data_IF_413643840368
#
_entry.id   IF_413643840368
#
_cell.length_a   1.000
_cell.length_b   1.000
_cell.length_c   1.000
_cell.angle_alpha   90.00
_cell.angle_beta   90.00
_cell.angle_gamma   90.00
#
_symmetry.space_group_name_H-M   'P 1'
#
loop_
_entity.id
_entity.type
_entity.pdbx_description
1 polymer ?
#
# COMPACT_ATOMS: atom_id res chain seq x y z
N UNK A 1 -29.38 41.44 43.80
CA UNK A 1 -29.91 41.42 42.15
C UNK A 1 -30.11 40.18 42.05
N UNK A 2 -30.73 39.70 41.83
CA UNK A 2 -30.37 37.88 41.32
C UNK A 2 -30.69 37.71 40.15
N UNK A 3 -30.05 37.02 39.40
CA UNK A 3 -29.95 35.99 38.13
C UNK A 3 -29.66 34.83 38.24
N UNK A 4 -30.74 33.97 38.52
CA UNK A 4 -30.38 32.74 38.35
C UNK A 4 -31.10 32.37 37.00
N UNK A 5 -30.33 31.33 36.04
CA UNK A 5 -30.69 30.39 35.43
C UNK A 5 -31.58 30.79 34.24
N UNK A 6 -31.28 30.02 32.63
CA UNK A 6 -31.91 29.71 31.62
C UNK A 6 -30.86 28.50 31.25
N UNK A 7 -30.59 27.15 31.23
CA UNK A 7 -30.47 26.26 30.74
C UNK A 7 -31.87 25.43 30.02
N UNK A 8 -31.34 25.18 28.83
CA UNK A 8 -32.44 24.13 28.02
C UNK A 8 -33.04 24.27 27.18
N UNK A 9 -32.85 23.28 26.01
CA UNK A 9 -33.42 22.85 25.13
C UNK A 9 -33.03 22.83 23.77
N UNK A 10 -32.07 22.81 23.37
CA UNK A 10 -32.17 22.70 21.25
C UNK A 10 -32.64 21.57 21.08
N UNK A 11 -33.87 21.03 20.37
CA UNK A 11 -34.41 20.47 19.46
C UNK A 11 -33.50 19.88 18.20
N UNK A 12 -32.76 18.71 18.20
CA UNK A 12 -32.31 18.56 16.75
C UNK A 12 -32.95 17.19 16.91
N UNK A 13 -34.23 17.49 15.58
CA UNK A 13 -35.03 16.47 15.01
C UNK A 13 -33.80 16.51 13.94
N UNK A 14 -33.38 15.11 13.72
CA UNK A 14 -32.50 14.68 13.06
C UNK A 14 -32.88 13.12 12.45
N UNK A 15 -33.70 12.55 11.31
CA UNK A 15 -34.67 11.63 10.79
C UNK A 15 -33.67 11.06 9.89
N UNK A 16 -33.27 9.60 9.93
CA UNK A 16 -33.30 8.87 8.69
C UNK A 16 -31.87 8.21 8.93
N UNK A 17 -31.99 6.72 9.59
CA UNK A 17 -31.45 5.45 8.37
C UNK A 17 -32.01 4.44 9.06
N UNK A 18 -33.32 4.04 8.30
CA UNK A 18 -33.31 2.37 8.53
C UNK A 18 -33.51 1.98 6.77
N UNK A 19 -32.52 1.07 7.37
CA UNK A 19 -32.24 0.46 5.81
C UNK A 19 -31.30 -0.93 6.22
N UNK A 20 -31.87 -2.05 6.49
CA UNK A 20 -31.29 -2.89 6.83
C UNK A 20 -32.00 -3.66 5.55
N UNK A 21 -30.78 -3.92 4.23
CA UNK A 21 -30.65 -4.99 3.45
C UNK A 21 -30.40 -5.83 3.96
N UNK A 22 -30.89 -7.12 4.24
CA UNK A 22 -30.96 -8.48 4.67
C UNK A 22 -30.54 -8.95 2.99
N UNK A 23 -29.88 -9.68 3.12
CA UNK A 23 -28.81 -11.29 2.32
C UNK A 23 -30.15 -11.36 1.31
N UNK A 24 -29.75 -11.64 -0.28
CA UNK A 24 -30.47 -12.56 -0.70
C UNK A 24 -28.62 -13.23 -1.87
N UNK A 25 -28.08 -14.30 -1.02
CA UNK A 25 -27.05 -14.94 -1.72
C UNK A 25 -28.24 -16.36 -1.82
N UNK A 26 -29.05 -15.78 -3.42
CA UNK A 26 -29.55 -16.89 -3.75
C UNK A 26 -28.37 -18.12 -4.33
N UNK A 27 -28.06 -19.27 -4.05
CA UNK A 27 -27.28 -20.25 -4.18
C UNK A 27 -28.15 -20.94 -5.25
N UNK A 28 -27.20 -20.93 -6.34
CA UNK A 28 -27.84 -22.44 -7.49
C UNK A 28 -26.91 -22.88 -7.80
N UNK A 29 -27.39 -23.98 -6.98
CA UNK A 29 -26.61 -25.23 -7.04
C UNK A 29 -26.76 -25.88 -8.55
N UNK A 30 -25.68 -25.57 -10.05
CA UNK A 30 -25.63 -26.78 -11.22
C UNK A 30 -24.24 -26.57 -10.98
N UNK A 31 -23.51 -27.89 -11.25
CA UNK A 31 -23.69 -29.44 -12.00
C UNK A 31 -22.50 -29.82 -11.68
N UNK A 32 -23.02 -31.28 -11.50
CA UNK A 32 -21.67 -32.15 -11.47
C UNK A 32 -20.81 -32.13 -13.17
N UNK A 33 -19.54 -32.31 -12.93
CA UNK A 33 -18.35 -32.85 -13.84
C UNK A 33 -17.06 -33.24 -13.20
N UNK A 34 -17.46 -34.43 -13.15
CA UNK A 34 -16.01 -35.15 -12.95
C UNK A 34 -14.85 -34.64 -14.10
N UNK A 35 -13.76 -34.30 -13.60
CA UNK A 35 -12.37 -34.24 -14.26
C UNK A 35 -11.64 -35.23 -13.87
N UNK A 36 -11.82 -36.30 -15.03
CA UNK A 36 -10.54 -37.58 -14.89
C UNK A 36 -9.44 -36.91 -14.72
N UNK A 37 -8.02 -37.33 -14.07
CA UNK A 37 -6.82 -37.97 -14.38
C UNK A 37 -6.02 -37.20 -15.48
N UNK A 38 -5.29 -36.44 -15.07
CA UNK A 38 -3.70 -35.77 -16.03
C UNK A 38 -2.94 -37.00 -15.47
N UNK A 39 -2.26 -37.35 -16.45
CA UNK A 39 -1.09 -38.12 -16.38
C UNK A 39 -0.12 -37.65 -17.85
N UNK A 40 0.37 -37.04 -17.92
CA UNK A 40 1.93 -37.06 -18.63
C UNK A 40 3.00 -35.92 -18.71
N UNK A 41 3.87 -36.28 -17.86
CA UNK A 41 5.18 -36.34 -17.35
C UNK A 41 5.77 -35.69 -18.99
N UNK A 42 6.48 -34.62 -18.93
CA UNK A 42 8.10 -34.77 -19.62
C UNK A 42 9.21 -34.16 -18.35
N UNK A 43 10.23 -35.25 -18.29
CA UNK A 43 11.64 -35.34 -17.41
C UNK A 43 12.20 -34.19 -18.34
N UNK A 44 12.25 -33.07 -17.88
CA UNK A 44 13.65 -32.31 -18.31
C UNK A 44 15.11 -32.01 -17.76
N UNK A 45 15.96 -32.59 -18.34
CA UNK A 45 17.18 -33.06 -17.95
C UNK A 45 17.92 -31.91 -17.52
N UNK A 46 18.95 -32.05 -15.95
CA UNK A 46 19.76 -31.97 -15.45
C UNK A 46 20.88 -31.26 -16.14
N UNK A 47 21.47 -29.85 -16.59
CA UNK A 47 22.31 -29.70 -17.42
C UNK A 47 23.32 -28.96 -16.33
N UNK A 48 24.55 -29.70 -16.04
CA UNK A 48 25.72 -29.40 -15.71
C UNK A 48 26.18 -28.28 -16.02
N UNK A 49 27.07 -28.00 -15.00
CA UNK A 49 28.86 -27.45 -14.48
C UNK A 49 28.44 -25.80 -15.71
N UNK A 50 29.08 -24.68 -15.24
CA UNK A 50 30.12 -23.85 -15.35
C UNK A 50 30.55 -23.16 -13.80
N UNK A 51 31.62 -23.84 -13.45
CA UNK A 51 32.09 -22.30 -12.37
C UNK A 51 33.34 -22.09 -13.06
N UNK A 52 33.12 -20.76 -13.13
CA UNK A 52 34.75 -19.99 -13.44
C UNK A 52 35.72 -19.47 -11.93
N UNK A 53 36.39 -20.44 -11.55
CA UNK A 53 37.70 -19.58 -10.51
C UNK A 53 38.50 -19.08 -11.48
N UNK A 54 39.14 -18.54 -10.50
CA UNK A 54 40.34 -18.09 -10.81
C UNK A 54 40.75 -16.53 -11.38
N UNK A 55 40.93 -15.34 -10.15
CA UNK A 55 41.98 -14.67 -10.56
C UNK A 55 42.18 -13.38 -11.05
N UNK A 56 42.64 -12.00 -10.84
CA UNK A 56 43.38 -11.50 -9.67
C UNK A 56 43.21 -9.90 -10.20
N UNK A 57 43.82 -9.28 -9.41
CA UNK A 57 44.74 -8.13 -8.99
C UNK A 57 43.97 -6.63 -8.30
N UNK A 58 44.13 -6.11 -7.39
CA UNK A 58 44.07 -5.27 -6.63
C UNK A 58 45.61 -4.01 -7.48
N UNK A 59 45.50 -2.40 -7.68
CA UNK A 59 45.73 -1.91 -6.26
C UNK A 59 44.83 -0.49 -6.34
N UNK A 60 45.08 0.12 -5.01
CA UNK A 60 45.25 0.99 -4.08
C UNK A 60 44.75 2.38 -4.88
N UNK A 61 43.60 3.06 -4.71
CA UNK A 61 43.90 4.80 -3.72
C UNK A 61 42.89 5.08 -3.97
N UNK A 62 42.22 5.73 -2.95
CA UNK A 62 42.40 6.70 -2.05
C UNK A 62 41.39 7.81 -1.57
N UNK A 63 41.93 8.69 -0.72
CA UNK A 63 41.39 9.54 -0.03
C UNK A 63 39.70 9.13 0.95
N UNK A 64 40.05 9.26 1.82
CA UNK A 64 38.53 9.77 2.70
C UNK A 64 38.21 11.52 2.12
N UNK A 65 36.76 11.48 2.18
CA UNK A 65 36.22 12.38 1.92
C UNK A 65 34.84 12.45 2.68
N UNK A 66 34.71 13.07 3.54
CA UNK A 66 33.12 13.29 4.67
C UNK A 66 32.07 13.61 3.32
N UNK A 67 30.89 13.06 4.21
CA UNK A 67 29.52 13.49 3.54
C UNK A 67 29.29 15.03 3.65
N UNK A 68 29.37 15.37 2.47
CA UNK A 68 29.59 17.14 2.27
C UNK A 68 27.79 17.21 2.37
N UNK A 69 27.93 18.42 3.59
CA UNK A 69 26.48 18.85 3.72
C UNK A 69 25.57 18.82 3.07
N UNK A 70 23.91 18.63 2.95
CA UNK A 70 23.14 18.75 1.87
C UNK A 70 23.34 20.23 1.40
N UNK A 71 23.25 20.28 0.09
CA UNK A 71 23.51 22.15 0.12
C UNK A 71 22.11 22.77 -0.04
N UNK A 72 22.22 23.75 1.14
CA UNK A 72 21.36 24.84 1.05
C UNK A 72 20.44 24.79 0.36
N UNK A 73 19.08 25.63 -0.41
CA UNK A 73 18.30 25.59 -1.17
C UNK A 73 18.73 27.10 -1.42
N UNK A 74 19.42 27.77 -2.21
CA UNK A 74 19.68 28.99 -2.31
C UNK A 74 18.15 29.56 -3.19
N UNK A 75 17.66 30.85 -2.36
CA UNK A 75 16.79 31.66 -2.58
C UNK A 75 17.37 32.10 -3.50
N UNK A 76 16.69 32.24 -4.80
CA UNK A 76 16.61 33.14 -6.11
C UNK A 76 15.06 33.21 -6.23
N UNK A 77 14.31 34.22 -6.56
CA UNK A 77 13.30 34.89 -6.76
C UNK A 77 12.39 34.42 -8.26
N UNK A 78 11.56 34.20 -8.37
CA UNK A 78 10.61 34.31 -9.84
C UNK A 78 10.51 32.58 -10.80
N UNK A 79 9.80 32.29 -10.35
CA UNK A 79 9.98 31.05 -11.59
C UNK A 79 8.20 30.94 -10.97
N UNK A 80 7.37 31.82 -11.19
CA UNK A 80 6.06 31.80 -11.71
C UNK A 80 6.01 31.32 -13.30
N UNK A 81 5.24 30.23 -14.08
CA UNK A 81 5.01 29.84 -15.28
C UNK A 81 6.55 28.35 -15.12
N UNK A 82 6.53 27.89 -14.43
CA UNK A 82 6.74 26.04 -13.86
C UNK A 82 4.95 25.16 -14.55
N UNK A 83 4.98 24.28 -15.20
CA UNK A 83 3.93 23.65 -14.76
C UNK A 83 4.40 22.98 -13.54
N UNK A 84 3.75 22.95 -12.40
CA UNK A 84 3.78 22.25 -11.30
C UNK A 84 3.98 21.45 -11.67
N UNK A 85 4.67 20.53 -11.56
CA UNK A 85 4.45 18.68 -12.07
C UNK A 85 4.28 18.31 -10.86
N UNK A 86 2.95 18.11 -10.65
CA UNK A 86 2.39 17.50 -9.14
C UNK A 86 2.39 16.56 -8.95
N UNK A 87 3.45 16.07 -8.46
CA UNK A 87 3.99 14.18 -8.23
C UNK A 87 3.13 13.78 -7.16
N UNK A 88 1.58 13.19 -7.41
CA UNK A 88 1.23 12.55 -6.70
C UNK A 88 2.04 11.39 -5.98
N UNK A 89 2.23 11.14 -4.43
CA UNK A 89 3.25 10.41 -3.92
C UNK A 89 2.23 9.94 -2.64
N UNK A 90 1.73 8.65 -2.41
CA UNK A 90 1.36 8.43 -1.39
C UNK A 90 2.20 7.53 -0.15
N UNK A 91 2.43 7.98 0.71
CA UNK A 91 2.76 7.71 1.24
C UNK A 91 2.05 6.31 2.67
N UNK A 92 3.31 5.44 2.93
CA UNK A 92 2.31 3.99 3.58
C UNK A 92 3.58 3.65 4.82
N UNK A 93 2.85 3.91 5.98
CA UNK A 93 3.02 3.50 7.08
C UNK A 93 2.93 2.40 7.55
N UNK A 94 3.34 1.43 8.01
CA UNK A 94 3.59 0.14 8.41
C UNK A 94 4.00 -0.50 9.74
N UNK A 95 3.03 -0.76 10.85
CA UNK A 95 3.40 -0.75 12.07
C UNK A 95 3.05 -2.45 12.62
N UNK A 96 3.62 -2.81 13.21
CA UNK A 96 2.95 -4.20 14.38
C UNK A 96 1.98 -3.56 15.13
N UNK A 97 0.72 -4.16 15.14
CA UNK A 97 -0.26 -3.86 16.20
C UNK A 97 -0.20 -3.95 17.70
N UNK A 98 0.60 -5.05 17.69
CA UNK A 98 0.91 -5.41 19.13
C UNK A 98 1.95 -4.97 19.62
N UNK A 99 3.20 -4.63 18.53
CA UNK A 99 4.82 -4.40 19.45
C UNK A 99 4.97 -2.50 19.23
N UNK A 100 4.08 -2.07 18.10
CA UNK A 100 4.34 -0.90 17.90
C UNK A 100 5.76 -0.62 16.85
N UNK A 101 6.18 -1.72 16.27
CA UNK A 101 7.07 -1.55 15.85
C UNK A 101 7.12 -0.93 13.95
N UNK A 102 8.07 -0.82 13.71
CA UNK A 102 8.02 -0.55 11.97
C UNK A 102 8.04 -1.79 11.80
N UNK A 103 7.26 -2.12 11.03
CA UNK A 103 7.43 -4.03 10.17
C UNK A 103 8.04 -3.73 8.89
N UNK A 104 9.47 -4.06 8.77
CA UNK A 104 10.42 -3.90 7.58
C UNK A 104 9.82 -5.24 6.48
N UNK A 105 9.97 -5.21 4.95
CA UNK A 105 9.95 -5.87 4.14
C UNK A 105 8.53 -6.30 3.86
N UNK A 106 7.27 -5.83 4.29
CA UNK A 106 6.31 -5.94 3.75
C UNK A 106 5.77 -6.18 2.44
N UNK A 107 5.21 -6.57 2.16
CA UNK A 107 4.46 -6.59 0.42
C UNK A 107 3.39 -5.86 0.45
N UNK A 108 3.66 -4.90 -0.29
CA UNK A 108 2.48 -3.77 0.01
C UNK A 108 1.53 -3.70 -1.51
N UNK A 109 0.71 -3.77 -2.00
CA UNK A 109 -0.43 -4.09 -2.62
C UNK A 109 -1.25 -2.85 -2.72
N UNK A 110 -0.87 -2.04 -4.02
CA UNK A 110 -1.63 -0.64 -4.02
C UNK A 110 -2.51 -0.75 -5.38
N UNK A 111 -4.33 -1.14 -5.23
CA UNK A 111 -5.00 -1.30 -6.76
C UNK A 111 -6.04 -0.18 -6.75
N UNK A 112 -5.93 0.42 -7.94
CA UNK A 112 -6.93 1.53 -8.34
C UNK A 112 -7.22 1.21 -9.44
N UNK A 113 -8.86 1.99 -10.03
CA UNK A 113 -9.10 1.86 -11.58
C UNK A 113 -8.89 3.33 -12.12
N UNK A 114 -8.20 3.23 -13.16
CA UNK A 114 -7.85 4.89 -13.46
C UNK A 114 -9.61 4.86 -14.89
N UNK A 115 -10.32 5.69 -14.46
CA UNK A 115 -11.59 5.37 -15.06
C UNK A 115 -11.02 6.51 -15.91
N UNK A 116 -11.21 5.72 -17.33
CA UNK A 116 -10.98 6.85 -19.14
C UNK A 116 -12.04 7.05 -19.56
N UNK A 117 -12.23 8.74 -19.74
CA UNK A 117 -13.31 8.83 -20.19
C UNK A 117 -13.97 8.37 -21.79
N UNK A 118 -12.49 7.51 -22.64
CA UNK A 118 -13.12 6.89 -23.75
C UNK A 118 -12.35 5.55 -23.70
N UNK A 119 -13.26 4.35 -23.60
CA UNK A 119 -12.25 3.34 -23.89
C UNK A 119 -12.56 2.33 -22.42
N UNK A 120 -12.26 1.00 -21.98
CA UNK A 120 -12.03 0.58 -20.55
C UNK A 120 -11.68 0.94 -20.08
N UNK A 121 -12.04 0.70 -18.54
CA UNK A 121 -11.19 1.12 -17.32
C UNK A 121 -10.17 0.50 -16.99
N UNK A 122 -8.97 0.81 -17.05
CA UNK A 122 -7.61 0.04 -16.18
C UNK A 122 -7.68 0.14 -14.99
N UNK A 123 -7.34 -1.46 -14.26
CA UNK A 123 -6.86 -2.22 -13.03
C UNK A 123 -5.48 -1.62 -13.18
N UNK A 124 -4.93 -0.63 -12.09
CA UNK A 124 -3.59 -0.72 -12.35
C UNK A 124 -3.07 -1.30 -10.89
N UNK A 125 -2.13 -1.99 -10.26
CA UNK A 125 -1.62 -2.38 -9.31
C UNK A 125 0.28 -2.25 -9.00
N UNK A 126 0.49 -1.82 -7.97
CA UNK A 126 1.52 -1.35 -7.50
C UNK A 126 1.92 -2.43 -6.59
N UNK A 127 3.16 -3.39 -7.00
CA UNK A 127 3.69 -4.32 -5.58
C UNK A 127 5.28 -3.36 -5.16
N UNK A 128 4.77 -3.13 -4.26
CA UNK A 128 6.22 -2.38 -3.44
C UNK A 128 6.60 -2.67 -1.73
N UNK A 129 7.61 -2.44 -1.37
CA UNK A 129 8.29 -3.34 -0.54
C UNK A 129 8.47 -2.24 0.63
N UNK A 130 7.81 -2.57 1.81
CA UNK A 130 8.45 -1.43 2.63
C UNK A 130 9.81 -1.23 3.44
N UNK A 131 10.61 -0.17 3.56
CA UNK A 131 11.78 -0.32 4.39
C UNK A 131 12.23 -0.12 5.72
N UNK A 132 13.35 -0.09 6.25
CA UNK A 132 13.44 -0.50 7.45
C UNK A 132 12.73 0.46 8.71
N UNK A 133 12.74 1.42 7.67
CA UNK A 133 11.30 2.50 9.04
C UNK A 133 10.10 1.97 8.86
N UNK A 134 9.73 1.04 7.91
CA UNK A 134 8.16 0.41 8.24
C UNK A 134 7.64 1.31 6.76
N UNK A 135 8.22 2.12 5.80
CA UNK A 135 7.36 3.03 4.94
C UNK A 135 7.87 2.35 3.48
N UNK A 136 6.41 2.13 2.79
CA UNK A 136 6.41 2.21 1.16
C UNK A 136 6.06 3.36 0.47
N UNK A 137 6.43 3.55 -0.19
CA UNK A 137 5.99 5.26 -1.01
C UNK A 137 5.83 4.83 -2.90
N UNK A 138 4.34 4.70 -2.86
CA UNK A 138 3.70 4.69 -4.05
C UNK A 138 3.64 6.13 -5.04
N UNK A 139 4.49 6.02 -6.18
CA UNK A 139 4.13 7.25 -6.97
C UNK A 139 3.09 6.76 -7.88
N UNK A 140 2.21 8.34 -8.12
CA UNK A 140 1.55 8.72 -9.53
C UNK A 140 0.15 7.65 -8.96
N UNK A 141 -0.28 7.87 -7.57
CA UNK A 141 -1.59 7.10 -6.69
C UNK A 141 -2.78 8.29 -7.46
N UNK A 142 -3.57 8.10 -8.13
CA UNK A 142 -4.79 8.94 -8.33
C UNK A 142 -5.54 9.07 -6.84
N UNK A 143 -6.24 10.69 -7.03
CA UNK A 143 -7.11 10.98 -5.74
C UNK A 143 -8.38 9.92 -6.22
N UNK A 144 -9.03 9.62 -5.05
CA UNK A 144 -9.72 8.70 -4.93
C UNK A 144 -9.84 7.33 -4.02
N UNK A 145 -10.88 6.41 -3.83
CA UNK A 145 -10.95 5.30 -3.87
C UNK A 145 -9.63 3.78 -4.28
N UNK A 146 -8.86 3.73 -3.13
CA UNK A 146 -7.53 2.50 -3.75
C UNK A 146 -7.75 1.75 -2.69
N UNK A 147 -7.36 0.61 -2.78
CA UNK A 147 -7.69 -0.41 -2.24
C UNK A 147 -6.17 -0.80 -1.76
N UNK A 148 -5.71 -0.73 -0.68
CA UNK A 148 -4.21 -1.12 -0.06
C UNK A 148 -4.39 -2.44 0.94
N UNK A 149 -3.47 -3.50 0.19
CA UNK A 149 -3.23 -4.41 0.85
C UNK A 149 -2.00 -5.16 1.23
N UNK A 150 -1.72 -5.20 2.66
CA UNK A 150 -0.55 -5.65 3.31
C UNK A 150 -0.23 -6.80 3.65
N UNK A 151 0.72 -7.70 3.01
CA UNK A 151 1.02 -9.20 3.09
C UNK A 151 2.28 -9.46 3.61
N UNK A 152 2.78 -9.87 4.77
CA UNK A 152 3.81 -10.67 5.19
C UNK A 152 3.83 -11.74 6.07
N UNK A 153 5.00 -12.14 6.02
CA UNK A 153 5.31 -13.49 6.79
C UNK A 153 4.78 -13.23 8.44
N UNK A 154 4.31 -14.76 8.97
CA UNK A 154 3.85 -14.27 10.35
C UNK A 154 2.93 -13.52 10.97
N UNK A 155 2.09 -12.59 9.73
CA UNK A 155 0.92 -11.72 10.28
C UNK A 155 -0.34 -12.30 9.40
N UNK A 156 -1.41 -11.20 10.05
CA UNK A 156 -2.27 -11.79 9.28
C UNK A 156 -2.32 -10.43 7.77
N UNK A 157 -2.68 -10.87 6.94
CA UNK A 157 -2.97 -10.18 5.91
C UNK A 157 -3.61 -8.76 6.43
N UNK A 158 -3.73 -7.73 5.99
CA UNK A 158 -4.32 -6.70 5.33
C UNK A 158 -4.93 -6.32 4.35
N UNK A 159 -6.07 -5.83 4.26
CA UNK A 159 -6.99 -5.13 2.87
C UNK A 159 -7.85 -4.61 3.02
N UNK A 160 -7.78 -3.16 3.04
CA UNK A 160 -8.91 -2.23 3.04
C UNK A 160 -8.44 -0.71 1.83
N UNK A 161 -10.12 -0.40 1.70
CA UNK A 161 -10.32 0.66 0.82
C UNK A 161 -9.95 2.05 1.61
N UNK A 162 -9.29 2.89 0.93
CA UNK A 162 -8.72 4.28 1.59
C UNK A 162 -9.40 5.04 0.30
N UNK A 163 -10.09 6.34 0.83
CA UNK A 163 -10.12 7.57 -0.12
C UNK A 163 -8.68 8.34 -0.04
N UNK A 164 -8.04 8.80 -1.09
CA UNK A 164 -6.96 9.46 -1.03
C UNK A 164 -7.53 10.97 -1.94
N UNK A 165 -8.06 12.00 -0.74
CA UNK A 165 -7.99 13.44 -0.90
C UNK A 165 -7.12 14.37 -1.42
N UNK A 166 -5.68 13.64 -0.55
CA UNK A 166 -4.54 14.51 -0.84
C UNK A 166 -3.99 14.05 -2.08
N UNK A 167 -2.81 14.88 -2.76
CA UNK A 167 -1.51 14.31 -3.36
C UNK A 167 -0.54 14.36 -2.80
N UNK A 168 -0.13 14.58 -1.52
CA UNK A 168 0.51 14.42 -0.65
C UNK A 168 0.16 13.61 0.84
N UNK A 169 -0.34 12.25 1.03
CA UNK A 169 -1.43 11.80 1.68
C UNK A 169 -0.25 10.51 2.45
N UNK A 170 -0.47 10.61 3.89
CA UNK A 170 0.42 9.24 4.90
C UNK A 170 -0.81 8.71 5.19
N UNK A 171 -0.69 6.97 5.10
CA UNK A 171 -1.55 6.40 5.39
C UNK A 171 -0.97 5.28 6.35
N UNK A 172 -1.53 5.35 8.03
CA UNK A 172 -1.04 4.53 8.80
C UNK A 172 -1.63 3.17 8.97
N UNK A 173 -1.06 2.10 8.75
CA UNK A 173 -1.76 0.73 8.78
C UNK A 173 -1.37 -0.34 9.90
N UNK A 174 -2.03 -1.01 10.56
CA UNK A 174 -1.35 -1.87 12.01
C UNK A 174 -1.30 -3.00 11.35
N UNK A 175 -0.58 -3.91 10.95
CA UNK A 175 -0.67 -5.79 10.78
C UNK A 175 -0.71 -6.24 12.32
N UNK A 176 -1.46 -7.26 12.25
CA UNK A 176 -2.05 -7.52 13.71
C UNK A 176 -1.31 -9.44 13.65
N UNK A 177 -0.78 -9.68 14.74
CA UNK A 177 -0.26 -11.01 14.63
C UNK A 177 -1.82 -12.33 14.57
N UNK A 178 -1.75 -12.96 14.25
CA UNK A 178 -2.80 -14.42 14.42
C UNK A 178 -1.80 -14.97 15.50
N UNK A 179 -3.46 -15.22 16.37
CA UNK A 179 -2.99 -15.99 17.80
C UNK A 179 -2.89 -17.00 17.67
N UNK A 180 -3.00 -18.06 16.73
CA UNK A 180 -2.67 -19.32 16.48
C UNK A 180 -2.76 -19.70 14.85
N UNK A 181 -1.74 -20.40 13.92
CA UNK A 181 -2.09 -20.99 13.07
C UNK A 181 -1.89 -22.47 13.45
N UNK A 182 -3.21 -23.28 12.94
CA UNK A 182 -3.52 -24.17 13.37
C UNK A 182 -2.41 -25.83 12.34
#
# INVERSE_FOLDING_TARGET
MSWTLHMGTEAVCGQGFRGTRLAEWSFCLLGLGALVLLSSSPAVARQSDQSPDSSQSSPSSGQAAQPAKPPKPDKNKNQDDQPVVINHWLRIEVIGADDKKPIESASVYVKFTEVHKIGRDKQIEFDLKTNQDGVARAPDVPLGKVLIQVVLKGWKPFGEYYDIEQADQTIHIELVRPPRWY
#
